data_IF_754878973536
#
_entry.id   IF_754878973536
#
_cell.length_a   1.000
_cell.length_b   1.000
_cell.length_c   1.000
_cell.angle_alpha   90.00
_cell.angle_beta   90.00
_cell.angle_gamma   90.00
#
_symmetry.space_group_name_H-M   'P 1'
#
loop_
_entity.id
_entity.type
_entity.pdbx_description
1 polymer ?
#
# COMPACT_ATOMS: atom_id res chain seq x y z
N UNK A 1 1.62 -8.58 22.77
CA UNK A 1 3.00 -9.78 22.34
C UNK A 1 4.11 -8.68 22.15
N UNK A 2 5.10 -8.09 22.36
CA UNK A 2 5.79 -6.90 21.83
C UNK A 2 6.97 -7.50 21.23
N UNK A 3 6.74 -7.58 19.88
CA UNK A 3 7.34 -7.82 18.67
C UNK A 3 8.95 -7.39 18.94
N UNK A 4 9.82 -7.82 19.05
CA UNK A 4 11.22 -7.34 19.39
C UNK A 4 11.48 -7.36 17.74
N UNK A 5 11.52 -6.09 17.25
CA UNK A 5 12.02 -6.64 15.54
C UNK A 5 13.20 -6.82 15.61
N UNK A 6 13.57 -8.07 14.96
CA UNK A 6 14.86 -9.05 14.70
C UNK A 6 15.57 -7.64 13.42
N UNK A 7 16.61 -7.07 13.97
CA UNK A 7 17.17 -5.74 13.69
C UNK A 7 17.49 -5.85 12.03
N UNK A 8 18.09 -6.91 11.43
CA UNK A 8 18.25 -7.32 10.11
C UNK A 8 16.82 -7.32 9.49
N UNK A 9 16.13 -7.68 9.88
CA UNK A 9 14.43 -7.38 9.01
C UNK A 9 13.99 -5.92 9.17
N UNK A 10 14.13 -5.15 10.31
CA UNK A 10 13.94 -3.77 10.35
C UNK A 10 14.71 -3.09 9.45
N UNK A 11 16.33 -3.02 9.06
CA UNK A 11 16.62 -2.77 8.24
C UNK A 11 16.59 -2.75 6.84
N UNK A 12 16.32 -4.53 6.31
CA UNK A 12 16.04 -4.39 5.08
C UNK A 12 13.91 -3.91 4.75
N UNK A 13 13.17 -3.69 5.83
CA UNK A 13 12.35 -2.85 5.60
C UNK A 13 12.20 -1.21 5.45
N UNK A 14 13.36 -0.49 6.33
CA UNK A 14 13.86 0.81 6.09
C UNK A 14 14.04 1.21 4.49
N UNK A 15 15.27 -0.29 4.03
CA UNK A 15 15.66 0.50 3.12
C UNK A 15 14.46 0.21 2.12
N UNK A 16 13.28 -0.86 1.75
CA UNK A 16 12.17 -1.04 1.18
C UNK A 16 11.53 0.43 1.05
N UNK A 17 11.08 1.19 1.99
CA UNK A 17 10.14 2.22 2.89
C UNK A 17 11.44 3.73 2.14
N UNK A 18 12.90 3.47 1.91
CA UNK A 18 13.51 4.62 0.99
C UNK A 18 13.28 4.59 -0.51
N UNK A 19 13.23 3.26 -0.62
CA UNK A 19 13.11 3.19 -2.47
C UNK A 19 11.74 3.68 -2.74
N UNK A 20 10.80 4.25 -1.54
CA UNK A 20 9.17 4.64 -2.09
C UNK A 20 9.50 5.94 -2.31
N UNK A 21 10.76 6.84 -1.25
CA UNK A 21 11.22 8.14 -1.70
C UNK A 21 11.38 8.53 -2.66
N UNK A 22 11.64 8.22 -3.13
CA UNK A 22 12.28 7.90 -5.22
C UNK A 22 10.62 8.86 -6.12
N UNK A 23 9.68 8.42 -5.76
CA UNK A 23 7.95 8.97 -6.11
C UNK A 23 7.78 9.82 -5.69
N UNK A 24 8.04 10.27 -4.31
CA UNK A 24 7.30 11.36 -3.02
C UNK A 24 7.06 12.37 -4.00
N UNK A 25 8.47 12.73 -4.11
CA UNK A 25 8.09 14.18 -5.13
C UNK A 25 7.58 14.70 -6.48
N UNK A 26 7.30 13.24 -7.10
CA UNK A 26 6.34 13.28 -8.02
C UNK A 26 4.70 12.79 -8.02
N UNK A 27 4.32 12.11 -6.88
CA UNK A 27 3.53 12.33 -6.28
C UNK A 27 2.66 13.59 -5.69
N UNK A 28 3.75 14.09 -4.69
CA UNK A 28 3.35 15.27 -4.06
C UNK A 28 2.94 16.39 -5.52
N UNK A 29 4.11 16.50 -6.44
CA UNK A 29 4.18 17.16 -7.30
C UNK A 29 2.71 17.41 -7.88
N UNK A 30 1.78 16.19 -8.73
CA UNK A 30 0.53 15.70 -9.00
C UNK A 30 -0.21 16.10 -8.65
N UNK A 31 -0.25 15.79 -6.92
CA UNK A 31 -1.38 16.63 -6.23
C UNK A 31 -1.27 17.64 -5.99
N UNK A 32 -0.78 18.77 -6.08
CA UNK A 32 -0.55 19.71 -5.74
C UNK A 32 -1.08 20.85 -6.87
N UNK A 33 -0.79 20.02 -8.31
CA UNK A 33 -1.65 20.43 -9.25
C UNK A 33 -2.69 19.68 -9.69
N UNK A 34 -3.43 19.34 -8.85
CA UNK A 34 -4.94 18.62 -9.00
C UNK A 34 -4.67 17.59 -10.22
N UNK A 35 -3.94 17.26 -10.90
CA UNK A 35 -3.78 15.76 -11.65
C UNK A 35 -4.07 14.66 -11.15
N UNK A 36 -5.01 14.04 -10.70
CA UNK A 36 -5.30 12.85 -10.48
C UNK A 36 -5.24 11.78 -11.37
N UNK A 37 -5.03 11.79 -12.68
CA UNK A 37 -4.47 11.10 -13.15
C UNK A 37 -2.90 10.56 -12.67
N UNK A 38 -2.46 11.51 -13.29
CA UNK A 38 -0.58 11.18 -13.05
C UNK A 38 -0.39 10.50 -11.23
N UNK A 39 -0.99 11.70 -10.31
CA UNK A 39 -1.06 11.33 -8.78
C UNK A 39 -1.19 9.79 -8.68
N UNK A 40 -2.23 8.67 -9.26
CA UNK A 40 -2.54 7.82 -9.15
C UNK A 40 -1.48 6.84 -10.32
N UNK A 41 -0.71 7.13 -11.44
CA UNK A 41 -0.04 6.26 -11.88
C UNK A 41 1.76 6.74 -11.10
N UNK A 42 1.45 7.25 -10.85
CA UNK A 42 2.74 7.90 -10.00
C UNK A 42 2.78 7.15 -8.51
N UNK A 43 1.59 6.60 -7.69
CA UNK A 43 1.25 6.12 -6.73
C UNK A 43 1.73 4.75 -7.06
N UNK A 44 0.73 4.06 -8.21
CA UNK A 44 0.78 2.78 -8.86
C UNK A 44 2.29 2.33 -9.26
N UNK A 45 2.83 3.02 -9.60
CA UNK A 45 4.42 2.87 -10.35
C UNK A 45 5.14 2.63 -8.80
N UNK A 46 4.88 3.69 -8.35
CA UNK A 46 5.70 2.70 -6.51
C UNK A 46 5.46 1.86 -5.87
N UNK A 47 4.16 1.23 -6.03
CA UNK A 47 3.55 0.52 -5.17
C UNK A 47 3.14 -1.09 -5.81
N UNK A 48 3.86 -0.93 -7.29
CA UNK A 48 3.09 -1.91 -7.81
C UNK A 48 5.18 -2.70 -8.00
N UNK A 49 6.19 -1.77 -7.58
CA UNK A 49 7.57 -2.13 -7.84
C UNK A 49 7.56 -2.58 -6.23
N UNK A 50 7.38 -1.72 -5.20
CA UNK A 50 7.42 -2.20 -3.67
C UNK A 50 7.11 -3.58 -3.28
N UNK A 51 5.75 -3.79 -3.45
CA UNK A 51 5.30 -4.74 -2.80
C UNK A 51 6.25 -6.26 -3.53
N UNK A 52 6.57 -6.60 -4.54
CA UNK A 52 7.09 -7.58 -5.03
C UNK A 52 8.98 -7.43 -4.31
N UNK A 53 9.11 -5.95 -4.30
CA UNK A 53 10.77 -6.17 -3.94
C UNK A 53 10.66 -6.33 -2.01
N UNK A 54 9.63 -6.00 -1.75
CA UNK A 54 9.48 -6.52 -0.25
C UNK A 54 9.68 -7.84 0.08
N UNK A 55 8.63 -8.87 -0.74
CA UNK A 55 8.59 -10.04 -0.56
C UNK A 55 9.84 -10.75 -1.16
N UNK A 56 10.29 -10.13 -2.37
CA UNK A 56 11.84 -10.77 -2.72
C UNK A 56 12.50 -10.70 -1.76
N UNK A 57 13.18 -9.70 -1.08
CA UNK A 57 13.99 -9.12 0.13
C UNK A 57 13.73 -10.29 1.53
N UNK A 58 12.33 -10.48 1.51
CA UNK A 58 12.16 -11.62 2.79
C UNK A 58 12.35 -12.75 2.57
N UNK A 59 12.83 -13.35 1.34
CA UNK A 59 12.66 -14.48 0.66
C UNK A 59 11.25 -15.38 0.73
N UNK A 60 10.45 -14.61 0.04
CA UNK A 60 8.79 -15.27 0.55
C UNK A 60 8.60 -14.85 -1.26
N UNK A 61 7.21 -15.33 -1.40
CA UNK A 61 6.12 -15.33 -2.44
C UNK A 61 5.26 -15.11 -2.00
N UNK A 62 4.21 -14.39 -2.97
CA UNK A 62 2.69 -14.49 -3.05
C UNK A 62 1.89 -15.41 -4.36
N UNK A 63 1.39 -16.19 -3.98
CA UNK A 63 0.52 -16.78 -5.13
C UNK A 63 -0.76 -16.04 -5.21
N UNK A 64 -1.28 -15.83 -6.38
CA UNK A 64 -2.41 -14.99 -6.43
C UNK A 64 -3.25 -15.70 -7.17
N UNK A 65 -4.37 -16.42 -7.02
CA UNK A 65 -5.34 -16.93 -8.02
C UNK A 65 -6.40 -16.22 -7.67
N UNK A 66 -7.48 -16.35 -8.99
CA UNK A 66 -8.63 -15.66 -9.17
C UNK A 66 -8.52 -14.51 -9.95
N UNK A 67 -7.40 -13.60 -10.37
CA UNK A 67 -6.95 -12.47 -10.96
C UNK A 67 -7.81 -12.16 -12.23
N UNK A 68 -8.38 -12.72 -12.72
CA UNK A 68 -9.37 -12.86 -13.99
C UNK A 68 -10.69 -12.85 -13.42
N UNK A 69 -10.94 -12.95 -12.02
CA UNK A 69 -12.04 -12.47 -11.50
C UNK A 69 -12.72 -11.07 -11.76
N UNK A 70 -11.15 -10.49 -11.57
CA UNK A 70 -11.33 -8.98 -10.98
C UNK A 70 -11.90 -8.34 -11.99
N UNK A 71 -12.56 -7.15 -11.94
CA UNK A 71 -13.31 -6.36 -12.70
C UNK A 71 -12.39 -5.67 -13.76
N UNK A 72 -12.87 -5.06 -15.13
CA UNK A 72 -11.97 -4.39 -15.65
C UNK A 72 -12.05 -3.41 -15.52
N UNK A 73 -13.09 -3.01 -15.25
CA UNK A 73 -13.71 -0.96 -14.59
C UNK A 73 -14.17 -0.92 -13.32
N UNK A 74 -13.98 0.03 -12.82
CA UNK A 74 -13.81 0.50 -11.35
C UNK A 74 -15.04 1.93 -11.47
N UNK A 75 -15.52 2.29 -10.04
CA UNK A 75 -14.46 2.26 -8.65
C UNK A 75 -14.95 0.46 -8.14
N UNK A 76 -14.04 0.08 -7.62
CA UNK A 76 -14.29 -1.53 -6.78
C UNK A 76 -13.68 -1.39 -5.56
N UNK A 77 -14.53 -1.81 -4.65
CA UNK A 77 -14.00 -1.62 -3.19
C UNK A 77 -13.98 -3.48 -3.49
N UNK A 78 -12.38 -3.65 -2.52
CA UNK A 78 -11.97 -5.09 -1.61
C UNK A 78 -11.94 -5.55 -0.53
N UNK A 79 -12.46 -6.00 0.07
CA UNK A 79 -13.13 -6.41 1.39
C UNK A 79 -12.15 -8.04 1.28
N UNK A 80 -11.37 -8.00 2.30
CA UNK A 80 -9.91 -9.05 3.04
C UNK A 80 -10.41 -9.46 4.29
N UNK A 81 -10.19 -10.42 4.86
CA UNK A 81 -9.32 -10.45 6.11
C UNK A 81 -8.02 -9.86 6.53
N UNK A 82 -8.56 -9.44 7.35
CA UNK A 82 -7.17 -8.86 7.83
C UNK A 82 -6.04 -9.65 8.59
N UNK A 83 -5.27 -10.37 8.58
CA UNK A 83 -4.23 -11.83 9.25
C UNK A 83 -2.71 -10.71 9.70
N UNK A 84 -2.71 -9.15 9.17
CA UNK A 84 -0.99 -8.29 9.49
C UNK A 84 -0.96 -7.78 8.81
N UNK A 85 0.90 -7.29 9.34
CA UNK A 85 1.18 -6.03 8.28
C UNK A 85 1.48 -6.52 7.07
N UNK A 86 1.54 -7.75 6.22
CA UNK A 86 2.11 -8.56 5.21
C UNK A 86 1.12 -8.05 4.21
N UNK A 87 -0.45 -8.07 4.62
CA UNK A 87 -1.58 -7.90 3.48
C UNK A 87 -1.31 -6.88 2.94
N UNK A 88 -1.05 -5.45 3.26
CA UNK A 88 -0.82 -4.58 2.13
C UNK A 88 0.18 -4.66 1.73
N UNK A 89 1.34 -4.94 2.05
CA UNK A 89 2.72 -5.70 0.60
C UNK A 89 1.97 -7.07 -0.01
N UNK A 90 1.47 -7.79 0.51
CA UNK A 90 0.50 -8.87 -0.46
C UNK A 90 -0.32 -7.89 -1.57
N UNK A 91 -1.39 -7.13 -1.23
CA UNK A 91 -2.33 -6.46 -1.64
C UNK A 91 -1.60 -5.76 -3.05
N UNK A 92 -0.22 -4.93 -2.97
CA UNK A 92 0.64 -3.96 -3.61
C UNK A 92 1.75 -5.28 -4.39
N UNK A 93 1.66 -6.66 -3.94
CA UNK A 93 2.23 -7.55 -5.19
C UNK A 93 1.44 -7.81 -6.04
N UNK A 94 0.22 -8.22 -6.04
CA UNK A 94 -0.63 -8.87 -6.39
C UNK A 94 -1.49 -8.20 -7.46
N UNK A 95 -1.91 -7.01 -7.05
CA UNK A 95 -2.94 -5.71 -8.04
C UNK A 95 -1.41 -4.95 -8.58
N UNK A 96 -0.91 -5.26 -9.42
CA UNK A 96 -0.02 -4.70 -9.69
C UNK A 96 -0.45 -3.66 -11.01
N UNK A 97 -1.81 -3.56 -10.99
CA UNK A 97 -2.55 -2.28 -12.15
C UNK A 97 -3.49 -1.82 -11.67
N UNK A 98 -3.64 -1.96 -10.28
CA UNK A 98 -4.44 -1.41 -9.24
C UNK A 98 -3.80 -0.19 -8.24
N UNK A 99 -4.35 1.04 -8.52
CA UNK A 99 -3.80 1.96 -7.31
C UNK A 99 -4.87 1.96 -6.03
N UNK A 100 -4.33 1.32 -5.03
CA UNK A 100 -5.40 1.08 -3.70
C UNK A 100 -4.71 2.41 -2.78
N UNK A 101 -5.99 2.43 -2.21
CA UNK A 101 -5.45 3.29 -0.57
C UNK A 101 -6.65 2.69 0.32
N UNK A 102 -6.12 2.29 1.81
CA UNK A 102 -6.74 1.28 2.33
C UNK A 102 -7.53 1.89 3.74
N UNK A 103 -8.55 1.57 4.31
CA UNK A 103 -8.41 1.93 5.44
C UNK A 103 -7.66 1.57 6.80
N UNK A 104 -6.95 2.54 7.37
CA UNK A 104 -5.78 2.59 8.42
C UNK A 104 -6.20 2.91 9.36
N UNK A 105 -5.94 2.50 11.07
CA UNK A 105 -5.58 3.01 11.85
C UNK A 105 -5.05 4.32 12.46
N UNK A 106 -5.73 5.04 12.83
CA UNK A 106 -5.04 5.88 13.87
C UNK A 106 -3.81 6.66 14.16
N UNK A 107 -3.17 5.50 14.78
CA UNK A 107 -2.29 5.09 15.11
C UNK A 107 -0.94 4.96 14.20
N UNK A 108 -1.35 4.32 13.01
CA UNK A 108 -0.64 3.95 11.85
C UNK A 108 -0.10 5.36 11.02
N UNK A 109 -0.86 6.08 11.30
CA UNK A 109 -0.30 7.85 10.51
C UNK A 109 0.51 8.49 11.21
N UNK A 110 0.98 8.45 12.69
CA UNK A 110 2.10 8.52 13.36
C UNK A 110 3.10 7.79 13.26
N UNK A 111 3.24 6.76 12.39
CA UNK A 111 4.39 6.22 12.44
C UNK A 111 5.72 6.34 11.75
N UNK A 112 6.77 6.92 12.01
CA UNK A 112 7.46 7.46 11.36
C UNK A 112 7.65 7.05 10.08
N UNK A 113 7.78 7.67 8.64
CA UNK A 113 8.57 7.10 7.58
C UNK A 113 7.29 6.14 7.03
N UNK A 114 5.82 5.50 8.01
CA UNK A 114 5.13 5.23 7.41
C UNK A 114 3.96 5.80 7.29
N UNK A 115 3.56 6.45 8.21
CA UNK A 115 2.13 7.35 8.09
C UNK A 115 2.45 8.46 7.06
N UNK A 116 3.28 9.06 6.85
CA UNK A 116 3.36 9.64 5.62
C UNK A 116 3.04 8.87 4.19
N UNK A 117 3.11 7.72 4.60
CA UNK A 117 2.78 6.91 2.94
C UNK A 117 1.54 6.78 3.34
N UNK A 118 0.88 6.35 3.73
CA UNK A 118 -0.93 6.25 4.05
C UNK A 118 -1.34 7.25 3.30
N UNK A 119 -1.44 8.30 4.00
CA UNK A 119 -1.85 9.24 3.13
C UNK A 119 -1.55 9.92 2.11
N UNK A 120 -0.46 9.32 1.27
CA UNK A 120 0.21 9.45 -0.17
C UNK A 120 -0.28 8.69 -1.01
N UNK A 121 -0.83 7.73 -0.85
CA UNK A 121 -1.58 6.47 -1.48
C UNK A 121 -2.96 6.36 -1.32
N UNK A 122 -3.46 7.67 -0.66
CA UNK A 122 -4.70 7.97 -0.28
C UNK A 122 -5.87 7.01 0.46
N UNK A 123 -5.16 5.98 1.43
CA UNK A 123 -5.57 5.66 2.27
C UNK A 123 -6.35 6.64 3.20
N UNK A 124 -7.59 6.04 4.06
CA UNK A 124 -8.29 6.83 5.05
C UNK A 124 -7.63 6.68 6.12
N UNK A 125 -7.52 7.58 7.64
CA UNK A 125 -7.74 6.88 8.69
C UNK A 125 -8.67 6.89 9.46
N UNK A 126 -8.98 5.85 10.19
CA UNK A 126 -10.25 5.56 11.35
C UNK A 126 -10.18 5.36 12.52
N UNK A 127 -10.45 5.92 13.38
CA UNK A 127 -10.39 5.29 14.95
C UNK A 127 -10.85 4.03 15.10
N UNK A 128 -10.10 2.97 15.63
CA UNK A 128 -10.77 1.75 15.62
C UNK A 128 -11.92 1.72 16.73
N UNK A 129 -12.90 1.33 15.78
CA UNK A 129 -14.12 0.87 15.99
C UNK A 129 -14.99 -0.16 15.58
N UNK A 130 -14.09 -0.70 14.44
CA UNK A 130 -14.11 -2.07 13.88
C UNK A 130 -13.18 -3.25 13.84
N UNK A 131 -13.62 -4.04 13.90
CA UNK A 131 -12.29 -5.31 13.46
C UNK A 131 -12.01 -5.36 11.73
N UNK A 132 -10.95 -4.67 11.89
CA UNK A 132 -10.30 -4.21 10.16
C UNK A 132 -11.00 -5.25 9.20
N UNK A 133 -11.98 -4.17 8.09
CA UNK A 133 -11.76 -4.67 6.72
C UNK A 133 -10.81 -3.99 6.06
N UNK A 134 -9.68 -4.23 4.95
CA UNK A 134 -9.92 -3.55 4.07
C UNK A 134 -10.49 -3.48 3.18
N UNK A 135 -10.47 -1.84 2.91
CA UNK A 135 -11.35 -0.93 1.71
C UNK A 135 -10.46 -0.75 1.10
N UNK A 136 -10.42 -1.34 -0.64
CA UNK A 136 -9.24 -1.07 -1.29
C UNK A 136 -10.32 0.38 -2.50
N UNK A 137 -9.86 1.69 -2.83
CA UNK A 137 -10.90 1.74 -3.75
C UNK A 137 -10.09 1.92 -4.99
N UNK A 138 -10.49 1.43 -6.08
CA UNK A 138 -9.57 1.30 -7.21
C UNK A 138 -10.78 2.16 -8.06
N UNK A 139 -10.21 3.11 -8.65
CA UNK A 139 -11.28 4.41 -9.59
C UNK A 139 -10.59 4.34 -11.33
N UNK A 140 -10.69 3.80 -12.37
CA UNK A 140 -10.50 3.90 -13.20
C UNK A 140 -11.69 4.95 -13.98
N UNK A 141 -11.18 6.27 -14.41
CA UNK A 141 -11.77 7.22 -14.88
C UNK A 141 -12.20 6.86 -16.44
#
# INVERSE_FOLDING_TARGET
>A
MKIIPNIPSFIKLIHCLKYLNKHKKAIENAKAAGDLEKEREHILSATSLWGPMVFKMFNSKVNVEGLENLPEEGPVVFVGNHQGYADIIAYCAAFKKFQFGFIAKDELAKVPLYGPWIERIRSVSQKPTITVLFYCIYSKN
#
